data_IF_332927303036
#
_entry.id   IF_332927303036
#
_cell.length_a   1.000
_cell.length_b   1.000
_cell.length_c   1.000
_cell.angle_alpha   90.00
_cell.angle_beta   90.00
_cell.angle_gamma   90.00
#
_symmetry.space_group_name_H-M   'P 1'
#
loop_
_entity.id
_entity.type
_entity.pdbx_description
1 polymer ?
#
# COMPACT_ATOMS: atom_id res chain seq x y z
N UNK A 1 -6.11 -35.21 12.23
CA UNK A 1 -5.23 -33.86 11.36
C UNK A 1 -6.26 -33.25 11.55
N UNK A 2 -6.26 -32.13 11.99
CA UNK A 2 -6.56 -30.81 11.76
C UNK A 2 -6.31 -30.04 10.87
N UNK A 3 -6.27 -29.92 9.65
CA UNK A 3 -5.72 -29.02 8.24
C UNK A 3 -5.92 -27.57 8.54
N UNK A 4 -4.91 -27.44 9.18
CA UNK A 4 -4.60 -25.38 9.02
C UNK A 4 -5.06 -25.28 7.94
N UNK A 5 -6.28 -24.55 8.37
CA UNK A 5 -6.30 -23.38 6.79
C UNK A 5 -5.89 -21.97 7.16
N UNK A 6 -4.20 -21.86 6.86
CA UNK A 6 -3.85 -20.83 6.86
C UNK A 6 -4.03 -19.80 5.32
N UNK A 7 -5.13 -19.18 5.48
CA UNK A 7 -5.73 -18.00 4.64
C UNK A 7 -4.40 -17.67 4.82
N UNK A 8 -3.70 -17.43 3.67
CA UNK A 8 -2.48 -17.13 2.98
C UNK A 8 -3.03 -15.15 3.21
N UNK A 9 -2.01 -14.74 3.89
CA UNK A 9 -2.40 -12.87 3.82
C UNK A 9 -2.87 -12.35 2.74
N UNK A 10 -3.91 -11.43 2.75
CA UNK A 10 -4.31 -10.74 1.77
C UNK A 10 -3.30 -9.59 1.61
N UNK A 11 -2.17 -9.66 2.31
CA UNK A 11 -1.25 -8.91 2.21
C UNK A 11 -0.44 -8.32 1.22
N UNK A 12 -0.82 -8.61 -0.03
CA UNK A 12 -0.88 -7.79 -1.65
C UNK A 12 -1.49 -6.64 -1.57
N UNK A 13 -2.68 -6.86 -0.72
CA UNK A 13 -3.48 -5.75 -1.03
C UNK A 13 -2.93 -3.99 0.12
N UNK A 14 -2.15 -4.05 1.02
CA UNK A 14 -1.83 -3.15 1.69
C UNK A 14 -0.87 -2.44 1.42
N UNK A 15 0.39 -2.78 0.15
CA UNK A 15 1.09 -2.02 -0.65
C UNK A 15 0.28 -1.28 -1.40
N UNK A 16 -1.30 -1.64 -1.81
CA UNK A 16 -1.65 -1.22 -3.26
C UNK A 16 -2.42 0.51 -2.56
N UNK A 17 -2.23 1.09 -1.84
CA UNK A 17 -2.92 1.97 -0.95
C UNK A 17 -2.11 3.40 -1.31
N UNK A 18 -1.33 3.46 -1.13
CA UNK A 18 -0.67 4.85 -0.83
C UNK A 18 -0.32 5.22 -2.28
N UNK A 19 -0.87 4.74 -3.18
CA UNK A 19 0.15 4.99 -4.52
C UNK A 19 -0.83 4.63 -6.08
N UNK A 20 -1.95 5.51 -6.45
CA UNK A 20 -2.91 5.07 -6.97
C UNK A 20 -3.31 5.99 -8.26
N UNK A 21 -3.18 6.42 -9.43
CA UNK A 21 -3.80 6.67 -10.78
C UNK A 21 -3.18 6.06 -12.28
N UNK A 22 -4.27 6.36 -12.77
CA UNK A 22 -4.28 7.05 -14.22
C UNK A 22 -6.30 7.39 -14.37
N UNK A 23 -6.16 8.14 -14.45
CA UNK A 23 -7.51 9.03 -14.76
C UNK A 23 -7.52 9.76 -16.62
N UNK A 24 -8.32 8.86 -17.12
CA UNK A 24 -8.86 10.11 -18.31
C UNK A 24 -9.82 11.14 -17.94
N UNK A 25 -9.86 12.18 -18.02
CA UNK A 25 -10.66 13.22 -17.35
C UNK A 25 -11.76 13.74 -17.89
N UNK A 26 -12.74 13.88 -17.56
CA UNK A 26 -14.01 14.38 -18.26
C UNK A 26 -14.34 15.62 -17.37
N UNK A 27 -13.49 16.75 -17.78
CA UNK A 27 -14.26 18.15 -17.16
C UNK A 27 -15.68 18.29 -17.40
N UNK A 28 -16.33 18.58 -16.20
CA UNK A 28 -17.34 19.36 -16.02
C UNK A 28 -17.17 20.86 -14.75
N UNK A 29 -16.89 21.72 -15.61
CA UNK A 29 -16.91 23.16 -14.73
C UNK A 29 -18.30 23.45 -14.11
N UNK A 30 -18.33 24.35 -13.14
CA UNK A 30 -19.61 24.50 -12.50
C UNK A 30 -18.82 25.90 -11.66
N UNK A 31 -19.35 27.13 -12.23
CA UNK A 31 -18.70 28.29 -11.43
C UNK A 31 -19.91 28.99 -10.54
N UNK A 32 -19.64 29.39 -9.51
CA UNK A 32 -20.57 30.45 -8.76
C UNK A 32 -20.18 30.30 -7.12
N UNK A 33 -19.59 31.27 -6.30
CA UNK A 33 -19.79 32.93 -6.30
C UNK A 33 -19.68 33.06 -4.51
N UNK A 34 -19.41 34.06 -4.07
CA UNK A 34 -19.22 35.28 -2.99
C UNK A 34 -20.12 34.95 -2.39
N UNK A 35 -19.34 35.12 -0.50
CA UNK A 35 -18.53 36.10 -0.14
C UNK A 35 -18.54 36.21 1.19
N UNK A 36 -17.19 36.65 1.67
CA UNK A 36 -16.69 37.58 3.12
C UNK A 36 -16.67 37.06 4.37
N UNK A 37 -15.45 37.26 5.12
CA UNK A 37 -14.98 37.52 6.23
C UNK A 37 -15.00 37.31 7.60
N UNK A 38 -13.80 36.35 8.12
CA UNK A 38 -13.18 37.30 8.92
C UNK A 38 -11.98 36.48 9.15
N UNK A 39 -10.41 36.91 9.17
CA UNK A 39 -9.98 36.84 10.27
C UNK A 39 -8.98 36.04 11.53
N UNK A 40 -7.44 35.48 10.75
CA UNK A 40 -6.33 35.28 11.28
C UNK A 40 -6.15 34.25 12.29
N UNK A 41 -5.90 33.28 11.75
CA UNK A 41 -4.50 32.69 12.25
C UNK A 41 -3.72 31.74 11.13
N UNK A 42 -2.17 32.30 11.07
CA UNK A 42 -1.53 31.41 10.21
C UNK A 42 -2.17 31.42 8.68
N UNK A 43 -1.37 32.25 7.68
CA UNK A 43 -2.09 32.18 6.35
C UNK A 43 -1.87 30.62 5.35
N UNK A 44 -2.92 30.30 5.57
CA UNK A 44 -3.41 29.11 4.57
C UNK A 44 -3.17 29.94 3.52
N UNK A 45 -2.60 29.34 2.11
CA UNK A 45 -3.03 29.99 0.77
C UNK A 45 -4.11 29.69 0.50
N UNK A 46 -4.83 30.72 0.36
CA UNK A 46 -5.99 31.10 -0.89
C UNK A 46 -5.87 30.59 -1.85
N UNK A 47 -4.61 30.41 -2.20
CA UNK A 47 -4.42 29.61 -3.57
C UNK A 47 -4.15 28.51 -3.97
N UNK A 48 -4.58 28.05 -5.29
CA UNK A 48 -4.22 26.97 -5.51
C UNK A 48 -2.81 26.14 -5.37
N UNK A 49 -2.59 25.40 -5.25
CA UNK A 49 -1.19 24.40 -5.01
C UNK A 49 -1.17 23.41 -5.77
N UNK A 50 0.05 22.90 -6.38
CA UNK A 50 0.02 21.84 -7.66
C UNK A 50 1.23 21.01 -6.20
N UNK A 51 0.67 20.28 -5.92
CA UNK A 51 0.91 18.99 -5.16
C UNK A 51 1.80 17.72 -5.94
N UNK A 52 2.90 17.73 -5.72
CA UNK A 52 3.84 16.59 -6.99
C UNK A 52 4.81 16.13 -5.52
N UNK A 53 5.48 15.13 -5.86
CA UNK A 53 6.19 14.69 -5.54
C UNK A 53 7.85 15.02 -6.21
N UNK A 54 8.55 15.53 -5.05
CA UNK A 54 9.84 15.96 -5.46
C UNK A 54 10.70 14.83 -4.96
N UNK A 55 11.44 14.54 -5.92
CA UNK A 55 12.75 14.11 -6.11
C UNK A 55 14.31 14.96 -5.84
N UNK A 56 15.14 14.50 -5.11
CA UNK A 56 16.42 14.83 -5.24
C UNK A 56 17.44 14.40 -5.06
N UNK A 57 18.58 13.80 -6.21
CA UNK A 57 19.33 13.23 -5.84
C UNK A 57 20.07 13.08 -5.22
N UNK A 58 20.53 11.43 -4.75
CA UNK A 58 21.35 11.24 -3.82
C UNK A 58 20.64 11.98 -2.28
N UNK A 59 19.47 11.93 -2.12
CA UNK A 59 18.52 12.24 -0.63
C UNK A 59 18.10 11.14 -0.57
N UNK A 60 17.90 10.60 0.62
CA UNK A 60 16.98 9.23 0.82
C UNK A 60 15.86 9.56 1.69
N UNK A 61 14.68 8.95 1.69
CA UNK A 61 13.68 9.35 2.09
C UNK A 61 12.80 7.76 3.03
N UNK A 62 13.67 7.50 4.29
CA UNK A 62 13.22 6.52 5.20
C UNK A 62 11.85 6.59 5.70
N UNK A 63 11.24 5.48 5.15
CA UNK A 63 9.91 5.08 5.79
C UNK A 63 9.66 4.15 6.57
N UNK A 64 8.78 4.70 7.95
CA UNK A 64 8.03 3.19 8.54
C UNK A 64 6.59 2.75 8.00
N UNK A 65 6.53 1.24 7.78
CA UNK A 65 5.13 1.44 7.75
C UNK A 65 4.85 0.34 8.93
N UNK A 66 3.38 0.26 9.74
CA UNK A 66 2.61 -0.16 10.00
C UNK A 66 1.31 -1.27 9.29
N UNK A 67 1.44 -2.02 9.33
CA UNK A 67 -0.09 -2.83 8.92
C UNK A 67 -0.60 -3.61 10.45
N UNK A 68 -1.89 -3.97 10.39
CA UNK A 68 -2.39 -4.49 10.67
C UNK A 68 -3.93 -4.80 10.30
N UNK A 69 -4.02 -6.20 10.30
CA UNK A 69 -5.03 -6.83 9.35
C UNK A 69 -5.66 -8.21 10.69
N UNK A 70 -6.93 -7.41 10.17
CA UNK A 70 -8.23 -8.67 11.12
C UNK A 70 -8.85 -9.30 9.85
N UNK A 71 -8.78 -10.82 9.99
CA UNK A 71 -9.34 -11.64 8.80
C UNK A 71 -10.70 -12.73 9.62
N UNK A 72 -11.67 -12.35 10.02
CA UNK A 72 -13.03 -13.35 10.22
C UNK A 72 -13.82 -13.91 9.10
N UNK A 73 -13.11 -15.41 9.44
CA UNK A 73 -13.99 -16.62 8.59
C UNK A 73 -14.92 -17.19 8.87
N UNK A 74 -16.41 -17.02 8.52
CA UNK A 74 -17.57 -18.03 8.62
C UNK A 74 -16.85 -19.47 8.05
N UNK A 75 -16.56 -20.67 8.69
CA UNK A 75 -16.71 -21.97 8.25
C UNK A 75 -17.59 -22.62 8.30
N UNK A 76 -17.96 -22.98 7.38
CA UNK A 76 -19.51 -24.28 7.84
C UNK A 76 -18.80 -25.64 8.65
N UNK A 77 -20.06 -25.72 9.55
CA UNK A 77 -20.08 -26.36 10.29
C UNK A 77 -19.26 -26.21 11.48
N UNK A 78 -18.41 -24.93 11.62
CA UNK A 78 -17.92 -24.13 12.76
C UNK A 78 -18.72 -23.17 13.64
N UNK A 79 -18.71 -23.52 14.93
CA UNK A 79 -19.76 -22.74 15.62
C UNK A 79 -19.77 -21.45 16.07
N UNK A 80 -18.13 -21.35 15.97
CA UNK A 80 -17.53 -19.38 15.95
C UNK A 80 -16.64 -19.66 14.59
N UNK A 81 -16.36 -18.01 14.03
CA UNK A 81 -15.65 -17.73 13.04
C UNK A 81 -14.36 -17.59 13.08
N UNK A 82 -13.56 -18.35 12.02
CA UNK A 82 -12.49 -18.77 12.43
C UNK A 82 -11.01 -16.88 12.44
N UNK A 83 -10.91 -16.38 13.38
CA UNK A 83 -10.21 -15.05 13.52
C UNK A 83 -8.80 -15.18 12.88
N UNK A 84 -8.20 -14.67 12.34
CA UNK A 84 -6.76 -14.19 11.91
C UNK A 84 -6.70 -12.99 12.32
N UNK A 85 -5.44 -12.50 12.76
CA UNK A 85 -4.69 -11.00 13.31
C UNK A 85 -3.16 -11.33 12.66
N UNK A 86 -2.86 -9.88 11.46
CA UNK A 86 -1.40 -10.05 10.65
C UNK A 86 -1.57 -8.79 11.78
N UNK A 87 -0.10 -8.37 12.42
CA UNK A 87 0.89 -7.27 12.14
C UNK A 87 2.11 -7.30 11.58
N UNK A 88 2.09 -6.10 10.99
CA UNK A 88 3.45 -6.48 9.79
C UNK A 88 4.30 -4.81 10.35
N UNK A 89 5.44 -4.50 10.47
CA UNK A 89 6.15 -3.20 10.75
C UNK A 89 7.43 -3.16 9.58
N UNK A 90 7.65 -2.86 8.84
CA UNK A 90 8.70 -2.08 7.53
C UNK A 90 9.42 -1.47 7.92
N UNK A 91 10.86 -1.02 7.76
CA UNK A 91 11.43 -0.21 7.65
C UNK A 91 11.78 0.03 6.43
N UNK A 92 11.83 0.62 5.80
CA UNK A 92 12.25 0.61 4.18
C UNK A 92 13.00 1.99 2.97
N UNK A 93 14.14 2.16 2.58
CA UNK A 93 14.12 3.75 1.94
C UNK A 93 14.06 3.65 0.37
N UNK A 94 13.06 5.16 0.29
CA UNK A 94 13.39 4.83 -1.12
C UNK A 94 14.61 6.21 -1.63
N UNK A 95 15.32 6.23 -2.06
CA UNK A 95 16.21 7.34 -2.70
C UNK A 95 16.50 7.68 -4.27
N UNK A 96 16.38 8.51 -5.16
CA UNK A 96 16.68 9.16 -6.21
C UNK A 96 18.01 8.84 -6.89
N UNK A 97 18.31 8.28 -7.44
CA UNK A 97 19.20 7.78 -8.69
C UNK A 97 19.86 8.85 -9.27
N UNK A 98 18.96 9.12 -10.18
CA UNK A 98 18.97 10.68 -11.34
C UNK A 98 17.84 10.71 -11.70
N UNK A 99 17.58 11.96 -12.27
CA UNK A 99 16.79 11.97 -13.15
C UNK A 99 17.01 11.42 -14.84
N UNK A 100 15.68 11.36 -15.17
CA UNK A 100 16.12 10.36 -16.39
C UNK A 100 15.77 11.99 -17.78
N UNK A 101 16.28 11.61 -19.04
CA UNK A 101 16.08 12.62 -20.17
C UNK A 101 14.64 12.76 -20.40
N UNK A 102 13.88 12.06 -20.52
CA UNK A 102 12.44 12.08 -20.49
C UNK A 102 11.54 13.23 -19.51
N UNK A 103 12.31 13.01 -18.03
CA UNK A 103 12.12 14.06 -16.89
C UNK A 103 11.36 13.25 -15.65
N UNK A 104 11.95 11.94 -15.90
CA UNK A 104 10.74 10.97 -14.70
C UNK A 104 12.13 10.49 -14.61
N UNK A 105 12.00 9.93 -13.42
CA UNK A 105 13.24 9.37 -12.31
C UNK A 105 13.76 8.17 -12.48
N UNK A 106 14.88 7.52 -12.02
CA UNK A 106 15.08 6.88 -11.44
C UNK A 106 15.31 6.60 -10.17
N UNK A 107 14.84 5.56 -9.15
CA UNK A 107 14.64 5.48 -8.10
C UNK A 107 15.07 4.11 -7.41
N UNK A 108 15.26 4.10 -6.11
CA UNK A 108 15.93 2.51 -5.40
C UNK A 108 15.20 2.57 -4.41
N UNK A 109 14.13 1.77 -3.96
CA UNK A 109 13.47 1.18 -3.09
C UNK A 109 14.75 0.25 -2.30
N UNK A 110 15.23 0.01 -0.70
CA UNK A 110 15.54 -0.76 -0.10
C UNK A 110 14.80 -0.88 1.25
N UNK A 111 14.79 -2.23 1.11
CA UNK A 111 14.38 -2.63 2.35
C UNK A 111 15.44 -2.67 3.84
N UNK A 112 14.91 -2.19 4.94
CA UNK A 112 15.91 -2.15 6.09
C UNK A 112 15.70 -3.17 6.88
N UNK A 113 14.45 -3.22 7.55
CA UNK A 113 13.96 -4.15 8.70
C UNK A 113 12.41 -4.45 8.90
N UNK A 114 12.32 -5.62 8.94
CA UNK A 114 10.83 -6.11 9.24
C UNK A 114 10.77 -6.98 10.24
N UNK A 115 9.39 -6.54 11.20
CA UNK A 115 8.84 -7.72 11.70
C UNK A 115 7.13 -8.49 11.34
N UNK A 116 6.89 -9.55 11.61
CA UNK A 116 5.54 -10.34 11.38
C UNK A 116 5.03 -10.53 12.43
N UNK A 117 4.09 -10.49 13.13
CA UNK A 117 3.38 -12.09 13.68
C UNK A 117 2.10 -12.38 13.36
N UNK A 118 1.50 -13.30 12.86
CA UNK A 118 0.62 -14.37 13.15
C UNK A 118 -0.06 -14.62 14.15
N UNK A 119 -1.21 -14.51 14.09
CA UNK A 119 -2.19 -15.17 15.31
C UNK A 119 -3.76 -15.33 14.66
N UNK A 120 -3.90 -16.59 15.49
CA UNK A 120 -5.43 -17.25 14.82
C UNK A 120 -6.22 -17.28 16.62
N UNK A 121 -6.90 -16.71 16.52
CA UNK A 121 -7.38 -16.73 17.96
C UNK A 121 -6.47 -16.23 18.92
N UNK A 122 -6.21 -16.77 20.16
CA UNK A 122 -4.97 -16.35 21.28
C UNK A 122 -3.98 -16.97 20.87
N UNK A 123 -3.60 -17.63 19.76
CA UNK A 123 -2.46 -18.40 19.22
C UNK A 123 -1.71 -17.70 18.49
N UNK A 124 -0.50 -17.29 19.12
CA UNK A 124 0.42 -17.44 17.60
C UNK A 124 1.03 -18.16 16.87
N UNK A 125 0.43 -18.19 15.29
CA UNK A 125 0.86 -19.51 14.92
C UNK A 125 2.06 -19.07 13.56
N UNK A 126 2.96 -17.56 13.93
CA UNK A 126 4.00 -17.64 13.05
C UNK A 126 4.36 -16.11 13.61
N UNK A 127 5.75 -16.05 13.65
CA UNK A 127 6.36 -14.62 14.07
C UNK A 127 8.01 -14.45 12.80
N UNK A 128 8.06 -13.45 12.36
CA UNK A 128 9.47 -12.88 11.97
C UNK A 128 9.85 -11.58 12.72
N UNK A 129 11.35 -11.70 12.29
CA UNK A 129 11.67 -10.54 12.95
C UNK A 129 13.68 -10.73 12.85
N UNK A 130 13.54 -9.20 11.76
CA UNK A 130 14.68 -9.32 10.61
C UNK A 130 16.19 -9.02 11.64
N UNK A 131 16.09 -8.44 12.90
CA UNK A 131 16.46 -8.57 14.01
C UNK A 131 17.67 -9.65 14.92
N UNK A 132 16.31 -11.02 14.76
CA UNK A 132 16.65 -11.75 15.03
C UNK A 132 17.81 -12.64 14.03
N UNK A 133 18.75 -13.47 15.13
CA UNK A 133 19.32 -14.82 13.81
C UNK A 133 18.62 -15.67 13.17
N UNK A 134 18.92 -16.46 11.41
CA UNK A 134 18.35 -16.83 11.14
C UNK A 134 17.24 -18.43 11.70
N UNK A 135 18.24 -19.15 12.66
CA UNK A 135 18.19 -20.34 13.77
C UNK A 135 16.63 -19.95 14.48
N UNK A 136 16.68 -18.67 14.50
CA UNK A 136 15.28 -18.22 15.50
C UNK A 136 14.16 -18.23 14.98
N UNK A 137 14.19 -18.23 13.80
CA UNK A 137 13.16 -18.26 12.70
C UNK A 137 12.35 -19.73 12.92
N UNK A 138 13.06 -20.96 12.98
CA UNK A 138 12.81 -22.12 13.45
C UNK A 138 11.89 -22.65 11.64
N UNK A 139 10.44 -23.06 11.90
CA UNK A 139 9.82 -23.93 10.78
C UNK A 139 9.14 -22.68 10.01
N UNK A 140 9.53 -21.60 10.46
CA UNK A 140 8.14 -20.27 9.29
C UNK A 140 8.64 -20.68 8.00
N UNK A 141 7.90 -20.74 7.06
CA UNK A 141 7.71 -21.18 5.67
C UNK A 141 8.36 -19.68 5.13
N UNK A 142 7.98 -18.88 5.21
CA UNK A 142 7.98 -17.28 5.41
C UNK A 142 9.19 -16.74 5.24
N UNK A 143 9.98 -17.04 6.82
CA UNK A 143 11.68 -16.33 6.55
C UNK A 143 12.07 -16.41 5.68
N UNK A 144 12.18 -17.31 5.07
CA UNK A 144 13.46 -17.48 3.60
C UNK A 144 13.52 -16.21 2.98
N UNK A 145 11.93 -15.90 2.74
CA UNK A 145 11.11 -14.69 1.67
C UNK A 145 11.61 -13.34 2.54
N UNK A 146 11.21 -13.49 3.43
CA UNK A 146 11.33 -12.47 4.54
C UNK A 146 12.84 -11.48 5.27
N UNK A 147 13.66 -12.41 5.38
CA UNK A 147 15.13 -12.48 4.90
C UNK A 147 15.44 -11.82 3.64
N UNK A 148 15.32 -12.50 2.65
CA UNK A 148 15.47 -12.11 1.13
C UNK A 148 15.16 -10.65 0.51
N UNK A 149 14.60 -10.12 1.58
CA UNK A 149 13.94 -8.89 1.47
C UNK A 149 14.77 -8.17 1.69
N UNK A 150 15.37 -8.36 3.27
CA UNK A 150 16.33 -7.06 4.05
C UNK A 150 17.42 -7.11 3.29
N UNK A 151 17.51 -5.92 2.59
CA UNK A 151 18.86 -5.57 2.45
C UNK A 151 18.94 -5.72 0.61
N UNK A 152 17.49 -6.19 0.34
CA UNK A 152 17.49 -6.30 -1.55
C UNK A 152 16.84 -4.76 -1.97
N UNK A 153 17.46 -4.42 -3.02
CA UNK A 153 16.97 -3.04 -3.56
C UNK A 153 16.57 -3.17 -5.07
N UNK A 154 15.52 -3.12 -5.10
CA UNK A 154 14.40 -2.88 -6.18
C UNK A 154 14.47 -1.41 -7.16
N UNK A 155 15.05 -1.27 -8.35
CA UNK A 155 14.70 0.23 -8.86
C UNK A 155 13.55 0.61 -9.53
N UNK A 156 12.87 1.11 -9.48
CA UNK A 156 11.84 1.85 -10.71
C UNK A 156 12.01 3.19 -11.33
N UNK A 157 11.78 3.04 -11.85
CA UNK A 157 11.86 4.02 -13.19
C UNK A 157 10.36 4.53 -13.62
N UNK A 158 9.78 6.27 -13.58
CA UNK A 158 9.29 6.73 -13.40
C UNK A 158 9.35 7.39 -14.87
N UNK A 159 7.99 8.29 -15.28
CA UNK A 159 7.94 8.94 -16.28
C UNK A 159 7.88 10.21 -15.46
N UNK A 160 8.15 11.50 -16.41
CA UNK A 160 8.05 13.14 -15.94
C UNK A 160 6.77 13.64 -14.79
N UNK A 161 5.60 12.57 -14.62
CA UNK A 161 4.44 12.66 -13.41
C UNK A 161 4.72 11.81 -12.85
N UNK A 162 5.88 11.27 -12.31
CA UNK A 162 5.88 10.69 -11.42
C UNK A 162 5.58 9.06 -11.35
N UNK A 163 4.99 8.56 -12.34
CA UNK A 163 3.98 7.22 -13.05
C UNK A 163 5.24 6.60 -12.92
N UNK A 164 5.39 5.38 -12.12
CA UNK A 164 5.86 3.70 -12.64
C UNK A 164 5.83 3.26 -13.85
N UNK A 165 6.60 3.53 -14.55
CA UNK A 165 6.70 2.42 -15.92
C UNK A 165 7.31 1.38 -15.57
N UNK A 166 8.20 0.92 -15.12
CA UNK A 166 9.05 -0.15 -15.07
C UNK A 166 10.03 -0.09 -13.65
N UNK A 167 9.50 -2.03 -13.43
CA UNK A 167 10.61 -2.03 -12.14
C UNK A 167 11.63 -3.05 -12.43
N UNK A 168 12.77 -3.10 -11.95
CA UNK A 168 13.98 -3.95 -11.98
C UNK A 168 14.37 -4.65 -10.79
N UNK A 169 15.06 -5.64 -10.80
CA UNK A 169 15.88 -6.32 -9.57
C UNK A 169 14.63 -7.29 -8.79
N UNK A 170 13.50 -7.69 -9.20
CA UNK A 170 12.74 -8.51 -8.64
C UNK A 170 12.76 -9.94 -8.99
N UNK A 171 13.65 -9.93 -10.41
CA UNK A 171 14.26 -11.28 -10.41
C UNK A 171 15.56 -11.70 -9.49
N UNK A 172 16.50 -10.60 -9.97
CA UNK A 172 17.31 -11.16 -8.60
C UNK A 172 16.72 -10.84 -7.17
N UNK A 173 16.05 -10.70 -6.78
CA UNK A 173 15.25 -10.74 -5.64
C UNK A 173 14.83 -12.34 -5.45
N UNK A 174 14.01 -12.69 -6.45
CA UNK A 174 13.57 -14.13 -6.25
C UNK A 174 14.68 -15.08 -6.43
N UNK A 175 15.93 -14.82 -6.92
CA UNK A 175 16.92 -15.79 -7.46
C UNK A 175 17.54 -15.74 -6.08
N UNK A 176 17.88 -14.84 -5.16
CA UNK A 176 18.25 -14.58 -3.57
C UNK A 176 17.97 -15.88 -3.12
N UNK A 177 16.22 -15.19 -2.90
CA UNK A 177 15.48 -15.82 -2.01
C UNK A 177 15.25 -17.72 -2.24
N UNK A 178 15.26 -18.17 -3.50
CA UNK A 178 15.13 -19.40 -3.90
C UNK A 178 16.66 -20.06 -3.34
N UNK A 179 17.77 -19.48 -3.65
CA UNK A 179 19.18 -19.29 -3.20
C UNK A 179 19.27 -19.98 -1.90
N UNK A 180 18.60 -18.97 -1.05
CA UNK A 180 17.78 -19.24 0.77
C UNK A 180 17.82 -20.60 1.43
N UNK A 181 17.18 -21.38 0.39
CA UNK A 181 16.35 -22.66 0.36
C UNK A 181 15.18 -22.62 0.32
N UNK A 182 14.18 -21.77 -0.24
CA UNK A 182 12.58 -21.49 -0.25
C UNK A 182 12.52 -22.79 -1.55
N UNK A 183 11.80 -23.56 -1.18
CA UNK A 183 11.17 -24.41 -2.11
C UNK A 183 9.75 -24.49 -2.79
N UNK A 184 8.80 -23.61 -2.26
CA UNK A 184 7.68 -23.11 -2.33
C UNK A 184 7.37 -22.12 -3.67
N UNK A 185 7.71 -22.35 -5.17
CA UNK A 185 7.92 -21.22 -5.98
C UNK A 185 6.74 -20.88 -6.10
N UNK A 186 5.72 -21.16 -6.35
CA UNK A 186 4.02 -21.01 -5.86
C UNK A 186 3.90 -19.98 -4.90
N UNK A 187 4.38 -20.05 -3.71
CA UNK A 187 4.39 -18.68 -2.33
C UNK A 187 5.00 -17.63 -3.07
N UNK A 188 6.04 -17.82 -3.19
CA UNK A 188 6.98 -17.06 -4.11
C UNK A 188 6.87 -16.52 -5.17
N UNK A 189 6.24 -16.38 -6.26
CA UNK A 189 5.60 -15.81 -6.75
C UNK A 189 4.58 -15.31 -6.78
N UNK A 190 3.86 -15.56 -6.19
CA UNK A 190 2.54 -15.31 -5.70
C UNK A 190 3.23 -13.46 -4.61
N UNK A 191 4.00 -13.67 -3.90
CA UNK A 191 4.70 -12.66 -2.88
C UNK A 191 5.24 -11.55 -3.73
N UNK A 192 5.81 -12.08 -4.66
CA UNK A 192 7.09 -11.46 -5.06
C UNK A 192 7.01 -11.29 -6.67
N UNK A 193 6.46 -10.34 -6.90
CA UNK A 193 6.15 -9.52 -8.36
C UNK A 193 6.12 -8.49 -8.70
N UNK A 194 6.67 -7.86 -10.11
CA UNK A 194 6.86 -6.93 -10.66
C UNK A 194 5.30 -5.67 -10.20
N UNK A 195 4.43 -6.43 -10.25
CA UNK A 195 3.17 -5.87 -9.98
C UNK A 195 2.89 -5.09 -8.59
N UNK A 196 2.92 -6.14 -7.72
CA UNK A 196 3.43 -6.02 -6.34
C UNK A 196 4.49 -4.92 -5.60
N UNK A 197 5.45 -5.09 -6.70
CA UNK A 197 6.63 -3.70 -6.17
C UNK A 197 6.03 -2.71 -7.38
N UNK A 198 5.66 -2.15 -8.00
CA UNK A 198 4.86 -1.20 -8.96
C UNK A 198 4.39 -0.36 -7.92
N UNK A 199 3.73 -0.77 -6.80
CA UNK A 199 2.51 -0.33 -5.86
C UNK A 199 3.56 0.32 -5.05
N UNK A 200 4.53 0.01 -4.29
CA UNK A 200 5.48 0.67 -3.67
C UNK A 200 5.66 2.06 -3.71
N UNK A 201 6.28 2.00 -4.79
CA UNK A 201 6.71 3.35 -5.90
C UNK A 201 5.95 4.24 -6.61
N UNK A 202 4.69 4.27 -5.94
CA UNK A 202 3.43 4.59 -7.17
C UNK A 202 2.96 6.18 -5.67
N UNK A 203 3.67 6.88 -5.78
CA UNK A 203 3.08 8.39 -4.79
C UNK A 203 2.60 9.10 -5.24
N UNK A 204 2.96 9.05 -6.53
CA UNK A 204 2.46 10.19 -7.17
C UNK A 204 0.66 9.90 -8.01
N UNK A 205 0.64 8.27 -7.33
CA UNK A 205 -0.59 8.07 -7.97
C UNK A 205 -1.68 8.92 -7.07
N UNK A 206 -1.56 9.35 -6.21
CA UNK A 206 -2.29 9.90 -5.20
C UNK A 206 -2.59 11.43 -5.31
N UNK A 207 -1.64 12.03 -6.29
CA UNK A 207 -1.43 13.21 -6.39
C UNK A 207 -2.52 13.92 -6.95
N UNK A 208 -3.15 15.22 -7.01
CA UNK A 208 -3.78 15.91 -8.39
C UNK A 208 -2.65 16.04 -9.89
N UNK A 209 -3.70 16.08 -10.89
CA UNK A 209 -2.70 16.65 -12.12
C UNK A 209 -3.15 18.14 -12.47
N UNK A 210 -3.60 18.58 -11.28
CA UNK A 210 -3.91 20.08 -11.63
C UNK A 210 -3.13 20.60 -10.19
N UNK A 211 -3.04 22.16 -9.98
CA UNK A 211 -3.39 22.98 -8.80
C UNK A 211 -4.92 22.85 -8.35
N UNK A 212 -4.72 22.42 -6.97
CA UNK A 212 -5.81 22.20 -6.02
C UNK A 212 -5.69 23.46 -4.90
N UNK A 213 -7.29 24.13 -4.18
CA UNK A 213 -7.41 24.67 -3.13
C UNK A 213 -7.98 23.70 -2.56
N UNK A 214 -8.39 24.35 -1.19
CA UNK A 214 -9.20 23.48 0.18
C UNK A 214 -10.80 23.38 -0.68
N UNK A 215 -10.78 21.91 -0.30
CA UNK A 215 -12.16 21.57 -1.04
C UNK A 215 -12.60 21.43 -1.96
N UNK A 216 -11.14 21.51 -3.10
CA UNK A 216 -11.42 20.69 -3.92
C UNK A 216 -10.88 18.91 -3.97
N UNK A 217 -11.35 18.60 -5.41
CA UNK A 217 -11.79 17.07 -5.25
C UNK A 217 -11.33 16.39 -6.24
N UNK A 218 -10.32 15.56 -6.49
CA UNK A 218 -9.69 14.51 -7.21
C UNK A 218 -10.29 13.22 -7.65
N UNK A 219 -10.42 12.33 -8.67
CA UNK A 219 -10.91 11.02 -7.97
C UNK A 219 -9.56 10.32 -8.66
N UNK A 220 -9.33 9.04 -8.47
CA UNK A 220 -8.59 8.08 -9.11
C UNK A 220 -9.64 6.42 -9.29
N UNK A 221 -8.83 5.82 -10.57
CA UNK A 221 -9.70 4.77 -10.92
C UNK A 221 -8.39 4.24 -11.54
N UNK A 222 -8.34 2.79 -10.41
CA UNK A 222 -7.29 2.16 -10.94
C UNK A 222 -7.28 -0.02 -11.07
N UNK A 223 -7.20 -0.81 -12.08
CA UNK A 223 -7.06 -1.65 -11.51
C UNK A 223 -5.36 -2.26 -11.19
N UNK A 224 -5.87 -3.14 -10.44
CA UNK A 224 -5.20 -3.76 -9.57
C UNK A 224 -4.92 -5.54 -9.47
N UNK A 225 -3.63 -5.84 -10.36
CA UNK A 225 -3.33 -7.27 -10.36
C UNK A 225 -3.09 -7.89 -8.95
N UNK A 226 -3.67 -9.01 -7.81
CA UNK A 226 -3.45 -9.30 -7.06
C UNK A 226 -3.57 -10.88 -7.34
N UNK A 227 -2.93 -11.81 -6.31
CA UNK A 227 -2.93 -13.39 -6.41
C UNK A 227 -4.73 -13.83 -6.87
N UNK A 228 -5.68 -13.11 -5.89
CA UNK A 228 -7.12 -13.51 -5.76
C UNK A 228 -7.87 -12.65 -7.56
N UNK A 229 -6.85 -11.98 -8.15
CA UNK A 229 -7.78 -11.81 -9.41
C UNK A 229 -7.23 -10.21 -9.20
N UNK A 230 -7.76 -9.17 -10.41
CA UNK A 230 -7.85 -8.15 -10.68
C UNK A 230 -9.18 -7.44 -9.89
N UNK A 231 -8.58 -6.22 -9.04
CA UNK A 231 -9.45 -5.50 -8.13
C UNK A 231 -9.24 -4.04 -8.72
N UNK A 232 -10.69 -3.57 -8.80
CA UNK A 232 -11.10 -1.93 -9.31
C UNK A 232 -10.84 -1.39 -7.91
N UNK A 233 -10.23 -0.71 -8.21
CA UNK A 233 -10.10 0.76 -7.03
C UNK A 233 -10.75 2.04 -7.87
N UNK A 234 -11.99 2.54 -6.84
CA UNK A 234 -12.20 4.09 -7.28
C UNK A 234 -12.49 5.04 -5.95
N UNK A 235 -11.56 5.67 -6.01
CA UNK A 235 -11.01 6.52 -4.71
C UNK A 235 -11.68 7.90 -5.39
N UNK A 236 -11.68 8.87 -4.27
CA UNK A 236 -11.66 10.08 -4.33
C UNK A 236 -11.27 10.62 -3.02
N UNK A 237 -10.05 11.38 -3.47
CA UNK A 237 -9.66 12.71 -2.37
C UNK A 237 -10.06 14.22 -2.35
N UNK A 238 -9.95 14.86 -1.50
CA UNK A 238 -10.17 15.83 -0.61
C UNK A 238 -8.81 16.92 -0.33
N UNK A 239 -8.79 17.80 -0.65
CA UNK A 239 -8.10 18.65 -0.05
C UNK A 239 -8.58 19.35 1.14
N UNK A 240 -8.63 19.00 2.50
CA UNK A 240 -9.59 19.42 3.75
C UNK A 240 -9.39 21.12 4.20
N UNK A 241 -7.62 20.82 4.37
CA UNK A 241 -7.15 21.92 5.42
C UNK A 241 -5.52 21.96 4.91
N UNK A 242 -4.84 22.82 5.24
CA UNK A 242 -3.39 23.39 5.65
C UNK A 242 -3.21 23.19 7.14
N UNK A 243 -2.78 22.25 7.57
CA UNK A 243 -2.63 22.62 9.31
C UNK A 243 -1.02 21.97 9.46
N UNK A 244 -0.53 22.39 11.10
CA UNK A 244 0.77 21.52 11.08
C UNK A 244 0.62 19.90 11.49
N UNK A 245 1.97 19.74 10.63
CA UNK A 245 2.01 18.34 10.91
C UNK A 245 3.12 17.94 11.18
N UNK A 246 3.36 17.54 12.32
CA UNK A 246 4.81 17.08 13.19
C UNK A 246 5.42 18.62 12.28
N UNK A 247 5.05 19.87 12.72
CA UNK A 247 5.57 21.22 13.25
C UNK A 247 5.49 21.53 11.78
N UNK A 248 5.76 20.84 10.73
CA UNK A 248 5.43 20.87 9.11
C UNK A 248 4.08 22.05 8.35
N UNK A 249 4.04 23.10 8.05
CA UNK A 249 2.87 23.21 7.50
C UNK A 249 2.49 22.07 6.51
N UNK A 250 1.63 21.47 6.42
CA UNK A 250 0.91 20.28 5.62
C UNK A 250 0.14 20.24 5.72
N UNK A 251 -0.67 20.08 3.72
CA UNK A 251 -1.57 19.72 3.27
C UNK A 251 -2.70 18.42 3.72
N UNK A 252 -3.68 18.28 4.12
CA UNK A 252 -4.00 17.27 4.52
C UNK A 252 -5.19 16.93 3.62
N UNK A 253 -5.35 15.51 3.11
CA UNK A 253 -6.24 15.11 2.26
C UNK A 253 -6.92 13.78 2.73
N UNK A 254 -7.55 14.29 2.42
CA UNK A 254 -9.24 13.00 3.04
C UNK A 254 -9.06 12.41 1.78
N UNK A 255 -9.45 10.86 2.22
CA UNK A 255 -9.66 9.30 0.96
C UNK A 255 -10.76 8.73 1.51
N UNK A 256 -11.44 8.95 0.02
CA UNK A 256 -12.59 7.76 0.44
C UNK A 256 -13.00 7.29 -0.69
N UNK A 257 -13.08 5.80 -0.82
CA UNK A 257 -13.23 5.24 -1.79
C UNK A 257 -13.77 3.38 -1.74
N UNK A 258 -13.82 3.16 -2.80
CA UNK A 258 -14.70 1.54 -2.69
C UNK A 258 -14.05 0.74 -3.55
N UNK A 259 -13.38 -0.68 -3.26
CA UNK A 259 -13.38 -1.66 -4.42
C UNK A 259 -14.21 -2.83 -4.46
N UNK A 260 -13.60 -3.10 -5.72
CA UNK A 260 -14.45 -4.39 -5.93
C UNK A 260 -13.43 -5.35 -7.05
N UNK A 261 -14.27 -6.64 -7.48
CA UNK A 261 -13.72 -7.56 -8.22
C UNK A 261 -14.34 -7.40 -9.54
N UNK A 262 -13.48 -6.74 -10.16
CA UNK A 262 -12.92 -6.81 -11.78
C UNK A 262 -12.65 -8.64 -11.95
N UNK A 263 -12.13 -8.65 -11.97
CA UNK A 263 -11.94 -10.49 -12.55
C UNK A 263 -11.72 -11.32 -11.46
N UNK A 264 -11.57 -12.63 -11.12
CA UNK A 264 -11.30 -13.66 -9.94
C UNK A 264 -10.11 -14.33 -10.96
N UNK A 265 -9.17 -14.85 -10.40
CA UNK A 265 -8.17 -15.83 -10.32
C UNK A 265 -8.53 -16.96 -9.77
N UNK A 266 -7.97 -18.34 -10.32
CA UNK A 266 -8.92 -19.53 -9.80
C UNK A 266 -7.25 -20.48 -9.85
N UNK A 267 -6.24 -19.74 -10.47
CA UNK A 267 -4.99 -20.48 -10.06
C UNK A 267 -5.14 -20.98 -8.91
N UNK A 268 -5.17 -20.45 -7.46
CA UNK A 268 -5.10 -20.96 -6.06
C UNK A 268 -5.75 -22.05 -5.95
N UNK A 269 -7.13 -22.46 -6.71
CA UNK A 269 -8.13 -23.47 -6.30
C UNK A 269 -9.15 -22.50 -5.70
N UNK A 270 -8.64 -21.30 -5.18
CA UNK A 270 -10.06 -20.69 -4.74
C UNK A 270 -10.29 -19.37 -5.30
N UNK A 271 -11.70 -19.15 -5.71
CA UNK A 271 -12.08 -18.19 -6.05
C UNK A 271 -12.82 -17.20 -5.37
N UNK A 272 -12.20 -16.01 -5.13
CA UNK A 272 -12.31 -14.93 -4.06
C UNK A 272 -12.73 -13.65 -5.00
N UNK A 273 -14.54 -12.99 -4.25
CA UNK A 273 -15.34 -11.95 -4.64
C UNK A 273 -15.04 -11.09 -3.59
N UNK A 274 -15.13 -9.66 -3.69
CA UNK A 274 -15.12 -8.54 -3.02
C UNK A 274 -17.05 -8.27 -2.88
N UNK A 275 -17.83 -8.70 -2.17
CA UNK A 275 -18.71 -7.93 -1.93
C UNK A 275 -19.25 -7.59 -1.61
N UNK A 276 -18.75 -6.73 -0.93
CA UNK A 276 -18.37 -4.77 -0.05
C UNK A 276 -17.04 -4.47 0.20
N UNK A 277 -16.61 -3.63 -0.53
CA UNK A 277 -15.31 -3.03 -0.17
C UNK A 277 -15.41 -1.74 0.46
N UNK A 278 -14.86 -1.17 1.04
CA UNK A 278 -14.73 0.45 1.67
C UNK A 278 -13.41 0.14 1.93
N UNK A 279 -13.06 1.71 1.35
CA UNK A 279 -11.72 2.59 1.59
C UNK A 279 -11.90 3.92 2.69
N UNK A 280 -11.03 3.87 3.54
CA UNK A 280 -11.32 5.46 3.88
C UNK A 280 -9.43 5.69 4.41
N UNK A 281 -9.21 6.98 4.40
CA UNK A 281 -7.69 7.35 4.96
C UNK A 281 -7.31 8.81 4.96
N UNK A 282 -6.65 9.37 4.92
CA UNK A 282 -6.25 10.46 5.06
C UNK A 282 -4.39 10.73 4.75
N UNK A 283 -3.60 11.76 4.59
CA UNK A 283 -2.48 11.57 4.21
C UNK A 283 -2.42 13.08 4.26
N UNK A 284 -1.13 13.60 4.51
CA UNK A 284 0.08 14.42 5.31
C UNK A 284 0.86 15.01 4.24
N UNK A 285 0.75 16.10 3.23
CA UNK A 285 1.43 16.33 2.06
C UNK A 285 2.31 17.66 2.70
N UNK A 286 3.59 17.54 2.70
CA UNK A 286 4.47 18.71 2.90
C UNK A 286 4.74 19.40 1.66
N UNK A 287 4.65 19.99 1.14
CA UNK A 287 5.08 20.93 -0.02
C UNK A 287 7.03 21.57 -0.10
N UNK A 288 7.21 21.98 1.27
CA UNK A 288 8.58 22.50 0.86
C UNK A 288 9.66 20.83 0.80
N UNK A 289 9.17 19.68 1.46
CA UNK A 289 9.64 18.42 0.63
C UNK A 289 9.52 17.86 -0.64
N UNK A 290 8.07 18.17 -0.91
CA UNK A 290 6.81 17.91 -2.10
C UNK A 290 7.30 16.56 -1.93
N UNK A 291 6.49 15.94 -0.66
CA UNK A 291 6.77 14.24 -0.38
C UNK A 291 5.48 14.03 0.87
N UNK A 292 4.73 13.15 0.77
CA UNK A 292 3.71 12.58 1.91
C UNK A 292 4.95 12.18 3.05
N UNK A 293 4.27 12.77 3.66
CA UNK A 293 4.77 12.73 5.14
C UNK A 293 4.35 11.75 6.33
N UNK A 294 3.48 11.72 6.24
CA UNK A 294 2.12 10.42 6.74
C UNK A 294 0.96 10.02 5.98
N UNK A 295 0.20 8.98 5.91
CA UNK A 295 -1.10 8.62 5.35
C UNK A 295 -0.78 7.34 6.11
N UNK A 296 -2.40 7.09 6.15
CA UNK A 296 -3.27 6.21 7.47
C UNK A 296 -4.24 5.89 6.19
N UNK A 297 -4.52 4.37 6.49
CA UNK A 297 -5.33 3.84 5.69
C UNK A 297 -6.10 2.77 6.18
N UNK A 298 -7.53 2.77 6.26
CA UNK A 298 -8.77 1.75 6.48
C UNK A 298 -9.33 0.95 5.60
N UNK A 299 -8.74 -0.18 4.92
CA UNK A 299 -9.78 -0.73 4.82
C UNK A 299 -10.86 -1.97 4.95
N UNK A 300 -11.94 -2.18 4.38
CA UNK A 300 -13.04 -3.36 5.32
C UNK A 300 -13.75 -3.51 3.94
N UNK A 301 -14.09 -5.24 4.01
CA UNK A 301 -14.15 -5.70 2.69
C UNK A 301 -15.12 -6.89 3.37
N UNK A 302 -15.89 -7.02 2.86
CA UNK A 302 -16.82 -8.46 2.96
C UNK A 302 -16.31 -9.13 1.51
N UNK A 303 -16.16 -10.44 1.94
CA UNK A 303 -15.39 -11.33 0.81
C UNK A 303 -16.57 -12.92 0.59
N UNK A 304 -16.28 -13.23 -0.26
CA UNK A 304 -17.09 -14.65 -0.45
C UNK A 304 -16.32 -15.61 -1.15
N UNK A 305 -15.43 -16.46 -0.33
CA UNK A 305 -14.61 -17.50 -0.89
C UNK A 305 -15.24 -19.06 -1.30
N UNK A 306 -14.62 -19.21 -2.50
CA UNK A 306 -15.43 -20.43 -3.15
C UNK A 306 -13.93 -21.40 -3.12
N UNK A 307 -14.59 -22.39 -2.72
CA UNK A 307 -13.67 -23.87 -3.00
C UNK A 307 -14.13 -25.01 -3.84
N UNK A 308 -13.35 -25.65 -4.15
CA UNK A 308 -14.45 -26.78 -4.43
C UNK A 308 -15.09 -27.86 -3.76
N UNK A 309 -14.67 -27.41 -2.57
CA UNK A 309 -15.06 -28.36 -1.01
C UNK A 309 -16.82 -27.09 -0.68
N UNK A 310 -16.45 -25.92 -0.53
CA UNK A 310 -17.41 -25.09 -0.13
C UNK A 310 -17.35 -23.77 -0.47
N UNK A 311 -18.82 -22.94 0.27
CA UNK A 311 -18.29 -21.75 -0.29
C UNK A 311 -18.59 -20.86 1.45
N UNK A 312 -17.52 -19.88 1.74
CA UNK A 312 -17.47 -19.31 2.84
C UNK A 312 -17.62 -17.55 2.71
N UNK A 313 -17.92 -17.29 3.76
CA UNK A 313 -17.54 -15.76 3.96
C UNK A 313 -16.66 -15.33 4.72
N UNK A 314 -16.38 -14.26 4.64
CA UNK A 314 -15.41 -13.96 5.45
C UNK A 314 -15.40 -12.01 5.39
N UNK A 315 -15.42 -11.39 6.79
CA UNK A 315 -15.14 -10.36 6.73
C UNK A 315 -13.18 -9.83 6.67
N UNK A 316 -13.12 -8.67 6.39
CA UNK A 316 -11.02 -8.29 6.25
C UNK A 316 -11.34 -6.92 6.63
N UNK A 317 -10.67 -6.46 7.55
CA UNK A 317 -10.63 -5.40 7.73
C UNK A 317 -8.50 -5.02 7.99
N UNK A 318 -8.32 -3.76 7.92
CA UNK A 318 -7.03 -3.57 7.54
C UNK A 318 -6.94 -2.09 7.62
N UNK A 319 -5.64 -1.83 8.56
CA UNK A 319 -5.08 -0.61 8.87
C UNK A 319 -3.63 -0.41 8.25
N UNK A 320 -3.29 0.31 7.32
CA UNK A 320 -2.19 0.64 7.05
C UNK A 320 -1.73 2.25 7.46
N UNK A 321 -0.33 2.56 7.88
CA UNK A 321 0.27 3.56 8.32
C UNK A 321 1.43 3.41 7.69
N UNK A 322 1.58 4.74 7.04
CA UNK A 322 3.32 4.94 6.58
C UNK A 322 3.82 6.32 6.95
N UNK A 323 4.61 6.31 7.76
CA UNK A 323 5.03 7.40 8.18
C UNK A 323 6.43 7.92 7.23
N UNK A 324 7.17 9.11 6.84
CA UNK A 324 8.66 9.36 6.68
C UNK A 324 9.12 10.24 7.87
N UNK A 325 10.26 9.07 7.84
CA UNK A 325 11.25 9.75 9.49
C UNK A 325 11.94 10.43 9.08
N UNK A 326 12.36 11.33 9.98
CA UNK A 326 13.40 12.24 10.00
C UNK A 326 14.41 11.85 9.87
N UNK A 327 15.17 12.27 8.42
CA UNK A 327 16.38 11.96 7.97
C UNK A 327 17.42 12.18 8.98
N UNK A 328 18.73 11.28 8.88
CA UNK A 328 19.77 11.51 9.75
C UNK A 328 20.66 12.36 8.90
#
# INVERSE_FOLDING_TARGET
>A
MKKLFIILPLCAVAGCLLCSGCSKSKNKANQSGNTADSTTAGAASESPVAMKIKWTVGKAFPMHMEMKQTTKTDVPNQPQPVVQVININQDFDFSALKQLDNGGWELELKFDSETMDISQGDRSVMSFNSAHSPDQDGNNPVAPIMRGMIGARIQYFTDANGKVERVEGVNELKNRITASGQQNQAMLNQMISEDSFKQYGSFADAMPNHAVAIGDSWTMEKDVTTFIGVLGLDIKFTLENWEPHDGRPCAHVAEEGKMSTKSISTATGMAVEITKGKITGEYWYDPTQGMIVEADNDQNMALKITTRAQTMTSQFSQTVRVTLLAGQ
#
